data_IF_398595824706
#
_entry.id   IF_398595824706
#
_cell.length_a   1.000
_cell.length_b   1.000
_cell.length_c   1.000
_cell.angle_alpha   90.00
_cell.angle_beta   90.00
_cell.angle_gamma   90.00
#
_symmetry.space_group_name_H-M   'P 1'
#
loop_
_entity.id
_entity.type
_entity.pdbx_description
1 polymer ?
#
# COMPACT_ATOMS: atom_id res chain seq x y z
N UNK A 1 42.33 3.24 -12.69
CA UNK A 1 41.21 2.49 -13.43
C UNK A 1 39.89 2.83 -12.09
N UNK A 2 39.30 4.08 -12.59
CA UNK A 2 37.72 4.51 -11.60
C UNK A 2 37.00 3.79 -11.63
N UNK A 3 36.93 3.30 -10.32
CA UNK A 3 35.62 2.11 -10.35
C UNK A 3 34.11 3.11 -11.01
N UNK A 4 33.78 2.55 -12.29
CA UNK A 4 32.39 2.83 -12.29
C UNK A 4 31.71 2.76 -11.78
N UNK A 5 30.85 4.37 -11.24
CA UNK A 5 29.68 4.42 -10.00
C UNK A 5 28.59 3.26 -10.27
N UNK A 6 28.23 3.13 -9.30
CA UNK A 6 26.63 2.33 -9.58
C UNK A 6 26.01 2.75 -10.76
N UNK A 7 25.71 1.94 -11.39
CA UNK A 7 24.83 2.45 -12.32
C UNK A 7 22.89 2.75 -12.07
N UNK A 8 22.73 1.75 -11.00
CA UNK A 8 21.48 1.49 -10.58
C UNK A 8 21.47 2.19 -9.10
N UNK A 9 20.62 2.22 -8.56
CA UNK A 9 19.63 2.74 -7.40
C UNK A 9 18.82 1.18 -6.65
N UNK A 10 18.60 0.97 -5.21
CA UNK A 10 18.10 0.42 -4.43
C UNK A 10 17.00 1.30 -3.76
N UNK A 11 16.01 0.82 -4.01
CA UNK A 11 14.69 0.91 -3.32
C UNK A 11 13.96 -0.18 -2.48
N UNK A 12 14.17 -0.05 -0.99
CA UNK A 12 13.64 -1.25 0.33
C UNK A 12 12.40 -0.56 0.53
N UNK A 13 11.68 -1.14 0.80
CA UNK A 13 10.12 -0.60 1.37
C UNK A 13 9.71 -2.15 2.65
N UNK A 14 9.79 -1.52 3.21
CA UNK A 14 9.38 -2.53 4.68
C UNK A 14 8.44 -1.84 5.11
N UNK A 15 7.49 -2.27 6.15
CA UNK A 15 5.89 -1.72 7.02
C UNK A 15 4.88 -2.81 6.82
N UNK A 16 3.20 -2.50 6.93
CA UNK A 16 2.49 -3.17 7.26
C UNK A 16 1.36 -2.54 6.81
N UNK A 17 0.61 -3.21 6.21
CA UNK A 17 -0.89 -2.94 6.42
C UNK A 17 -1.37 -2.72 7.65
N UNK A 18 -1.31 -1.88 8.30
CA UNK A 18 -1.81 -1.37 9.68
C UNK A 18 -3.09 -1.98 10.50
N UNK A 19 -4.04 -1.08 9.77
CA UNK A 19 -5.36 -1.08 10.21
C UNK A 19 -6.29 -0.54 8.81
N UNK A 20 -8.04 -0.96 9.28
CA UNK A 20 -8.93 0.29 8.21
C UNK A 20 -10.23 0.31 8.92
N UNK A 21 -10.35 1.24 8.60
CA UNK A 21 -11.95 1.68 9.24
C UNK A 21 -12.59 1.55 7.62
N UNK A 22 -13.88 0.88 8.21
CA UNK A 22 -14.97 0.16 7.07
C UNK A 22 -16.11 0.66 7.92
N UNK A 23 -16.96 1.38 7.95
CA UNK A 23 -18.22 2.10 8.62
C UNK A 23 -19.83 0.66 8.50
N UNK A 24 -19.90 0.49 7.67
CA UNK A 24 -20.49 -0.66 6.86
C UNK A 24 -20.15 -2.08 6.91
N UNK A 25 -18.75 -2.18 7.09
CA UNK A 25 -18.45 -3.70 7.12
C UNK A 25 -17.17 -3.99 7.70
N UNK A 26 -17.69 -5.92 8.35
CA UNK A 26 -16.51 -6.45 9.19
C UNK A 26 -16.00 -7.39 8.66
N UNK A 27 -15.16 -8.57 9.51
CA UNK A 27 -14.86 -9.60 8.73
C UNK A 27 -14.34 -9.28 7.59
N UNK A 28 -13.30 -8.72 7.60
CA UNK A 28 -12.13 -8.12 6.25
C UNK A 28 -10.77 -8.57 6.18
N UNK A 29 -10.50 -9.20 4.97
CA UNK A 29 -9.16 -9.04 4.58
C UNK A 29 -8.53 -8.44 3.47
N UNK A 30 -7.45 -8.32 3.37
CA UNK A 30 -7.05 -7.41 2.48
C UNK A 30 -5.79 -8.03 1.66
N UNK A 31 -5.52 -8.10 0.01
CA UNK A 31 -4.53 -8.63 -0.71
C UNK A 31 -4.20 -6.91 -1.11
N UNK A 32 -2.52 -6.98 -0.85
CA UNK A 32 -1.78 -5.77 -1.93
C UNK A 32 -1.17 -6.73 -3.25
N UNK A 33 -0.52 -5.76 -3.88
CA UNK A 33 0.28 -5.94 -5.37
C UNK A 33 0.45 -4.85 -5.74
N UNK A 34 2.14 -4.97 -5.56
CA UNK A 34 3.09 -3.77 -6.03
C UNK A 34 2.91 -3.40 -7.80
N UNK A 35 2.55 -2.41 -8.10
CA UNK A 35 3.16 -2.07 -9.49
C UNK A 35 3.94 -0.89 -9.80
N UNK A 36 4.64 -1.18 -10.96
CA UNK A 36 6.04 -0.30 -11.00
C UNK A 36 6.03 -0.41 -12.71
N UNK A 37 7.30 0.01 -13.16
CA UNK A 37 7.19 1.14 -14.71
C UNK A 37 8.65 0.11 -15.15
N UNK A 38 8.92 -0.36 -16.29
CA UNK A 38 9.31 -1.47 -16.46
C UNK A 38 11.36 -1.51 -16.35
N UNK A 39 11.37 -0.32 -15.97
CA UNK A 39 12.93 -0.30 -15.53
C UNK A 39 13.13 -0.52 -14.25
N UNK A 40 12.08 -0.69 -13.31
CA UNK A 40 12.18 -1.34 -12.01
C UNK A 40 11.83 -3.02 -11.89
N UNK A 41 12.88 -3.80 -11.12
CA UNK A 41 13.22 -4.91 -11.07
C UNK A 41 12.62 -4.91 -9.42
N UNK A 42 12.01 -6.13 -9.15
CA UNK A 42 11.91 -6.48 -7.87
C UNK A 42 13.23 -7.36 -7.33
N UNK A 43 14.14 -7.33 -6.75
CA UNK A 43 14.93 -8.21 -6.45
C UNK A 43 14.72 -9.01 -4.90
N UNK A 44 13.99 -8.46 -4.13
CA UNK A 44 13.84 -9.81 -2.66
C UNK A 44 12.11 -9.12 -2.52
N UNK A 45 11.70 -10.19 -1.40
CA UNK A 45 10.61 -9.55 -0.67
C UNK A 45 9.54 -10.17 -1.52
N UNK A 46 8.02 -10.12 -1.60
CA UNK A 46 7.16 -10.27 -2.16
C UNK A 46 6.56 -8.82 -2.67
N UNK A 47 5.92 -9.43 -4.15
CA UNK A 47 5.53 -8.40 -4.96
C UNK A 47 3.76 -8.42 -4.81
N UNK A 48 3.50 -9.65 -3.88
CA UNK A 48 1.70 -9.55 -3.85
C UNK A 48 1.74 -10.74 -2.56
N UNK A 49 0.64 -10.02 -1.64
CA UNK A 49 0.57 -10.56 -0.44
C UNK A 49 -1.12 -10.71 -0.23
N UNK A 50 -1.73 -11.56 0.58
CA UNK A 50 -3.09 -12.03 1.22
C UNK A 50 -2.97 -11.99 2.78
N UNK A 51 -3.61 -11.06 3.38
CA UNK A 51 -3.88 -10.73 4.87
C UNK A 51 -4.65 -12.01 5.66
N UNK A 52 -4.81 -12.48 6.97
CA UNK A 52 -5.36 -13.22 7.88
C UNK A 52 -7.18 -11.64 7.02
N UNK A 53 -7.80 -13.19 7.43
CA UNK A 53 -9.61 -11.69 7.57
C UNK A 53 -9.34 -11.44 9.59
N UNK A 54 -9.45 -10.59 9.92
CA UNK A 54 -9.46 -9.51 11.04
C UNK A 54 -11.39 -9.32 11.23
N UNK A 55 -11.68 -9.08 12.47
CA UNK A 55 -13.09 -8.70 12.99
C UNK A 55 -12.85 -7.24 13.57
N UNK A 56 -13.51 -6.23 13.61
CA UNK A 56 -13.54 -5.10 14.52
C UNK A 56 -13.23 -5.26 15.39
N UNK A 57 -12.63 -4.62 16.03
CA UNK A 57 -11.80 -4.22 17.51
C UNK A 57 -13.26 -3.71 18.49
N UNK A 58 -13.31 -4.49 19.28
CA UNK A 58 -14.35 -4.20 20.67
C UNK A 58 -14.57 -2.49 21.27
N UNK A 59 -13.31 -1.83 20.84
CA UNK A 59 -12.50 -0.61 21.29
C UNK A 59 -13.89 0.62 20.60
N UNK A 60 -13.89 1.85 21.01
CA UNK A 60 -14.81 2.61 20.49
C UNK A 60 -14.53 2.80 18.61
N UNK A 61 -13.05 2.70 18.61
CA UNK A 61 -12.41 2.80 17.45
C UNK A 61 -13.12 2.29 16.33
N UNK A 62 -13.79 1.18 16.88
CA UNK A 62 -14.34 -0.40 15.85
C UNK A 62 -13.13 -0.77 14.67
N UNK A 63 -12.11 -0.61 14.78
CA UNK A 63 -10.97 -0.60 13.49
C UNK A 63 -10.96 -2.26 13.41
N UNK A 64 -10.83 -2.40 12.19
CA UNK A 64 -10.27 -3.72 11.78
C UNK A 64 -8.26 -3.43 11.70
N UNK A 65 -7.52 -4.70 12.03
CA UNK A 65 -6.37 -4.61 12.40
C UNK A 65 -5.85 -5.68 11.91
N UNK A 66 -4.66 -5.46 10.69
CA UNK A 66 -4.09 -6.76 10.27
C UNK A 66 -2.72 -6.55 10.61
N UNK A 67 -2.16 -5.92 10.74
CA UNK A 67 -0.64 -5.19 11.01
C UNK A 67 -0.07 -6.18 9.69
N UNK A 68 -0.40 -6.48 8.63
CA UNK A 68 0.18 -7.51 7.90
C UNK A 68 1.50 -6.69 7.14
N UNK A 69 2.33 -7.37 7.16
CA UNK A 69 3.47 -7.32 6.67
C UNK A 69 3.77 -6.54 5.02
N UNK A 70 4.67 -5.75 4.74
CA UNK A 70 5.33 -5.33 3.22
C UNK A 70 6.61 -5.01 3.99
N UNK A 71 6.99 -6.32 2.32
CA UNK A 71 8.80 -6.25 2.41
C UNK A 71 8.89 -6.44 0.98
N UNK A 72 9.68 -5.54 0.49
CA UNK A 72 9.93 -5.67 -1.01
C UNK A 72 11.11 -4.59 -0.92
N UNK A 73 12.37 -5.30 -2.22
CA UNK A 73 13.16 -4.65 -2.47
C UNK A 73 12.94 -4.82 -4.23
N UNK A 74 13.59 -3.01 -4.27
CA UNK A 74 13.51 -2.58 -6.11
C UNK A 74 15.14 -2.34 -6.15
N UNK A 75 15.37 -2.91 -7.77
CA UNK A 75 16.48 -2.21 -8.53
C UNK A 75 16.19 -1.44 -9.41
N UNK A 76 16.44 0.20 -10.17
CA UNK A 76 16.23 0.44 -10.92
C UNK A 76 17.45 1.85 -11.42
N UNK A 77 17.48 2.09 -12.68
CA UNK A 77 18.23 2.67 -13.27
C UNK A 77 17.58 4.15 -13.37
N UNK A 78 16.20 4.49 -13.24
CA UNK A 78 15.23 5.49 -13.09
C UNK A 78 14.45 6.13 -12.40
N UNK A 79 13.58 6.91 -12.08
CA UNK A 79 12.93 6.81 -11.31
C UNK A 79 11.29 6.76 -11.81
N UNK A 80 11.35 6.91 -13.05
CA UNK A 80 10.12 6.57 -14.19
C UNK A 80 9.53 5.27 -13.70
N UNK A 81 7.66 6.13 -13.43
CA UNK A 81 7.05 4.41 -13.25
C UNK A 81 7.10 4.23 -11.82
N UNK A 82 7.29 4.71 -11.12
CA UNK A 82 7.69 4.99 -9.63
C UNK A 82 6.92 4.20 -8.85
N UNK A 83 7.69 2.81 -7.85
CA UNK A 83 6.14 2.14 -7.47
C UNK A 83 5.48 2.32 -6.14
N UNK A 84 4.29 1.66 -6.81
CA UNK A 84 2.82 1.94 -6.38
C UNK A 84 2.16 0.36 -5.50
N UNK A 85 1.46 1.11 -4.05
CA UNK A 85 1.14 -0.34 -3.79
C UNK A 85 -0.57 -0.24 -4.11
N UNK A 86 -1.09 -1.04 -4.58
CA UNK A 86 -2.31 -0.99 -5.18
C UNK A 86 -2.98 -2.18 -3.83
N UNK A 87 -3.94 -1.96 -3.05
CA UNK A 87 -4.87 -2.61 -1.75
C UNK A 87 -6.47 -3.25 -2.91
N UNK A 88 -6.37 -4.03 -2.35
CA UNK A 88 -7.95 -4.71 -2.83
C UNK A 88 -8.27 -5.59 -1.37
N UNK A 89 -9.33 -4.68 -0.48
CA UNK A 89 -10.43 -5.18 0.79
C UNK A 89 -11.37 -5.99 0.22
N UNK A 90 -11.61 -7.29 0.97
CA UNK A 90 -12.50 -8.56 0.94
C UNK A 90 -13.47 -8.28 2.14
N UNK A 91 -14.38 -8.90 1.88
CA UNK A 91 -15.46 -9.55 2.94
C UNK A 91 -17.09 -10.15 2.37
N UNK A 92 -16.99 -10.86 3.22
CA UNK A 92 -18.34 -11.63 2.89
C UNK A 92 -19.47 -10.93 2.69
N UNK A 93 -20.43 -11.16 1.63
CA UNK A 93 -21.61 -10.80 1.27
C UNK A 93 -22.50 -11.94 2.13
N UNK A 94 -24.10 -10.98 2.18
CA UNK A 94 -25.10 -11.71 2.39
C UNK A 94 -25.41 -13.37 2.41
N UNK A 95 -24.84 -13.77 1.53
CA UNK A 95 -24.71 -15.27 1.02
C UNK A 95 -23.53 -15.77 1.75
N UNK A 96 -22.35 -15.16 2.09
CA UNK A 96 -21.27 -15.34 2.89
C UNK A 96 -20.05 -15.74 2.00
N UNK A 97 -20.38 -15.09 0.43
CA UNK A 97 -19.16 -14.79 -0.71
C UNK A 97 -18.21 -13.90 -0.50
N UNK A 98 -17.31 -14.03 -0.74
CA UNK A 98 -15.91 -13.02 -0.49
C UNK A 98 -16.57 -11.91 -1.44
N UNK A 99 -16.19 -10.39 -1.32
CA UNK A 99 -16.42 -9.91 -2.55
C UNK A 99 -16.46 -8.49 -2.23
N UNK A 100 -15.47 -7.63 -2.92
CA UNK A 100 -14.49 -6.56 -2.90
C UNK A 100 -15.32 -5.59 -2.13
N UNK A 101 -14.73 -4.69 -1.46
CA UNK A 101 -15.45 -3.82 -0.41
C UNK A 101 -14.66 -2.49 -0.60
N UNK A 102 -13.63 -2.53 -1.53
CA UNK A 102 -13.00 -1.44 -2.05
C UNK A 102 -11.57 -1.95 -2.69
N UNK A 103 -10.95 -0.77 -3.27
CA UNK A 103 -9.60 -0.50 -3.81
C UNK A 103 -9.26 0.96 -3.35
N UNK A 104 -7.38 0.63 -3.23
CA UNK A 104 -6.87 2.11 -2.75
C UNK A 104 -5.58 1.99 -3.23
N UNK A 105 -5.19 2.79 -3.69
CA UNK A 105 -3.75 2.91 -4.51
C UNK A 105 -3.10 4.15 -3.65
N UNK A 106 -1.54 3.72 -3.07
CA UNK A 106 -0.83 4.49 -2.71
C UNK A 106 0.92 4.21 -3.62
N UNK A 107 1.15 5.59 -3.83
CA UNK A 107 2.65 5.39 -4.05
C UNK A 107 3.55 5.19 -2.81
N UNK A 108 4.96 4.27 -3.46
CA UNK A 108 5.38 4.46 -1.82
C UNK A 108 6.22 5.79 -1.99
N UNK A 109 6.28 6.16 -1.01
CA UNK A 109 7.21 7.61 -0.15
C UNK A 109 8.71 7.46 -0.81
N UNK A 110 8.85 8.88 -1.68
CA UNK A 110 9.72 9.24 -2.21
C UNK A 110 11.37 9.32 -1.49
N UNK A 111 10.68 10.19 -0.09
CA UNK A 111 11.76 9.99 0.73
C UNK A 111 12.68 8.78 1.75
N UNK A 112 13.58 8.15 2.18
CA UNK A 112 13.35 7.46 3.10
C UNK A 112 13.29 7.70 4.24
N UNK A 113 12.64 6.92 5.38
CA UNK A 113 12.19 7.17 6.42
C UNK A 113 11.07 6.36 6.96
N UNK A 114 10.54 6.51 7.96
CA UNK A 114 8.84 6.40 8.65
C UNK A 114 7.70 7.01 7.75
N UNK A 115 7.27 6.44 6.98
CA UNK A 115 5.50 7.20 6.78
C UNK A 115 4.67 6.66 6.84
N UNK A 116 3.33 7.22 7.44
CA UNK A 116 2.34 6.61 7.57
C UNK A 116 0.85 7.18 6.89
N UNK A 117 0.24 6.50 6.01
CA UNK A 117 -0.46 6.86 4.87
C UNK A 117 -1.96 6.47 5.26
N UNK A 118 -3.00 7.60 5.21
CA UNK A 118 -3.93 7.10 5.16
C UNK A 118 -4.55 7.00 4.24
N UNK A 119 -4.76 6.24 3.29
CA UNK A 119 -5.82 5.91 1.71
C UNK A 119 -7.20 5.82 1.77
N UNK A 120 -7.95 6.46 0.61
CA UNK A 120 -9.10 6.22 0.87
C UNK A 120 -9.46 4.85 0.02
N UNK A 121 -10.35 3.95 0.48
CA UNK A 121 -10.85 3.23 -0.50
C UNK A 121 -12.33 3.07 -1.20
N UNK A 122 -12.25 3.09 -2.34
CA UNK A 122 -13.20 3.24 -3.47
C UNK A 122 -13.66 1.76 -3.79
N UNK A 123 -15.08 1.64 -4.36
CA UNK A 123 -15.94 0.96 -4.86
C UNK A 123 -16.38 1.63 -6.44
N UNK A 124 -16.29 1.02 -7.43
CA UNK A 124 -16.55 1.89 -8.68
C UNK A 124 -18.43 1.35 -8.33
N UNK A 125 -19.04 2.34 -8.73
CA UNK A 125 -21.06 2.17 -8.91
C UNK A 125 -21.35 1.65 -10.38
N UNK A 126 -21.52 0.45 -10.33
CA UNK A 126 -22.11 0.47 -11.72
C UNK A 126 -23.29 1.14 -12.15
N UNK A 127 -22.80 1.64 -13.29
CA UNK A 127 -23.97 2.70 -13.75
C UNK A 127 -25.45 1.93 -13.82
N UNK A 128 -25.24 0.60 -14.37
CA UNK A 128 -26.85 0.44 -14.57
C UNK A 128 -27.55 -0.49 -13.12
N UNK A 129 -28.72 -0.46 -12.28
CA UNK A 129 -29.57 -1.05 -11.84
C UNK A 129 -30.11 -2.27 -12.26
N UNK A 130 -29.98 -2.40 -13.67
CA UNK A 130 -30.92 -3.76 -13.72
C UNK A 130 -29.30 -4.84 -14.22
N UNK A 131 -27.96 -4.53 -14.31
CA UNK A 131 -27.07 -5.06 -14.31
C UNK A 131 -26.78 -5.51 -12.67
N UNK A 132 -26.84 -4.55 -11.84
CA UNK A 132 -27.21 -4.74 -10.78
C UNK A 132 -27.67 -6.18 -9.61
N UNK A 133 -29.00 -6.13 -10.63
CA UNK A 133 -29.91 -6.88 -10.83
C UNK A 133 -29.85 -9.00 -10.73
N UNK A 134 -29.42 -8.55 -12.17
CA UNK A 134 -29.17 -9.66 -13.14
C UNK A 134 -27.69 -10.68 -12.82
N UNK A 135 -26.84 -9.78 -11.77
CA UNK A 135 -25.40 -10.26 -11.89
C UNK A 135 -25.64 -10.70 -9.51
N UNK A 136 -26.62 -9.96 -9.37
CA UNK A 136 -26.89 -10.44 -7.88
C UNK A 136 -27.67 -12.31 -7.79
N UNK A 137 -28.25 -12.23 -8.74
CA UNK A 137 -28.97 -13.44 -9.09
C UNK A 137 -28.05 -14.64 -9.96
N UNK A 138 -27.12 -14.01 -10.53
CA UNK A 138 -26.44 -15.39 -11.14
C UNK A 138 -24.97 -15.79 -10.31
N UNK A 139 -24.69 -15.30 -8.59
CA UNK A 139 -23.54 -15.43 -8.36
C UNK A 139 -22.29 -14.50 -8.78
N UNK A 140 -21.97 -13.96 -10.57
CA UNK A 140 -21.22 -13.53 -10.47
C UNK A 140 -20.81 -12.10 -11.02
N UNK A 141 -20.48 -11.26 -9.74
CA UNK A 141 -19.75 -10.01 -9.94
C UNK A 141 -18.74 -9.64 -10.39
N UNK A 142 -18.44 -8.83 -11.41
CA UNK A 142 -17.43 -7.90 -12.09
C UNK A 142 -16.62 -7.66 -10.79
N UNK A 143 -15.16 -8.69 -11.09
CA UNK A 143 -14.20 -8.09 -10.31
C UNK A 143 -13.36 -7.25 -11.07
N UNK A 144 -12.24 -5.98 -11.08
CA UNK A 144 -11.45 -6.07 -12.16
C UNK A 144 -10.65 -7.36 -12.28
N UNK A 145 -11.00 -7.41 -13.84
CA UNK A 145 -10.21 -8.52 -14.59
C UNK A 145 -9.24 -8.32 -14.11
N UNK A 146 -8.04 -7.17 -14.13
CA UNK A 146 -7.03 -6.78 -13.62
C UNK A 146 -7.02 -5.73 -12.33
N UNK A 147 -6.60 -5.91 -11.14
CA UNK A 147 -6.59 -4.49 -10.29
C UNK A 147 -5.23 -3.88 -10.48
N UNK A 148 -4.56 -4.03 -11.45
CA UNK A 148 -3.45 -3.12 -11.70
C UNK A 148 -4.04 -1.69 -12.67
N UNK A 149 -4.95 -2.18 -13.46
CA UNK A 149 -5.86 -0.92 -13.56
C UNK A 149 -6.23 0.01 -12.75
N UNK A 150 -6.43 -0.09 -11.45
CA UNK A 150 -6.41 1.28 -10.75
C UNK A 150 -5.13 1.94 -11.01
N UNK A 151 -4.28 1.91 -11.12
CA UNK A 151 -2.58 2.00 -11.06
C UNK A 151 -2.43 2.82 -12.19
N UNK A 152 -2.76 2.44 -13.41
CA UNK A 152 -2.31 2.76 -14.74
C UNK A 152 -3.39 4.17 -14.82
N UNK A 153 -4.06 4.45 -14.48
CA UNK A 153 -4.69 6.09 -15.00
C UNK A 153 -5.49 5.93 -16.28
N UNK A 154 -5.56 5.00 -17.26
CA UNK A 154 -6.25 5.06 -18.21
C UNK A 154 -7.63 4.37 -18.00
N UNK A 155 -8.29 5.06 -18.11
CA UNK A 155 -9.41 4.77 -18.45
C UNK A 155 -10.40 5.78 -16.81
N UNK A 156 -9.73 6.52 -16.11
CA UNK A 156 -10.18 7.68 -15.62
C UNK A 156 -11.72 8.52 -15.95
N UNK A 157 -11.86 7.98 -17.17
CA UNK A 157 -12.90 8.90 -18.01
C UNK A 157 -14.05 7.99 -17.63
N UNK A 158 -15.17 8.29 -16.30
CA UNK A 158 -16.66 7.51 -16.57
C UNK A 158 -16.70 6.24 -15.88
N UNK A 159 -15.81 6.56 -14.49
CA UNK A 159 -16.44 5.50 -13.92
C UNK A 159 -16.91 6.34 -12.48
N UNK A 160 -18.20 6.39 -11.66
CA UNK A 160 -18.15 7.07 -10.45
C UNK A 160 -18.08 6.32 -8.96
N UNK A 161 -17.31 6.50 -8.59
CA UNK A 161 -16.53 5.90 -7.42
C UNK A 161 -17.55 6.19 -5.84
N UNK A 162 -17.91 5.67 -4.95
CA UNK A 162 -18.46 5.73 -3.87
C UNK A 162 -17.34 5.42 -3.18
N UNK A 163 -16.28 6.24 -2.17
CA UNK A 163 -15.68 6.15 -0.81
C UNK A 163 -16.34 5.02 0.39
N UNK A 164 -16.16 4.21 0.69
CA UNK A 164 -16.57 2.67 1.40
C UNK A 164 -15.66 3.07 2.81
N UNK A 165 -14.58 3.77 3.16
CA UNK A 165 -14.18 3.01 4.15
C UNK A 165 -12.19 4.07 3.93
N UNK A 166 -11.05 3.54 4.95
CA UNK A 166 -10.38 4.01 4.75
C UNK A 166 -9.04 2.54 5.41
N UNK A 167 -8.00 2.49 4.51
CA UNK A 167 -6.77 1.80 4.84
C UNK A 167 -5.47 2.58 5.21
N UNK A 168 -4.61 2.14 6.47
CA UNK A 168 -3.75 3.04 6.87
C UNK A 168 -2.54 2.16 6.55
N UNK A 169 -1.84 2.90 5.63
CA UNK A 169 -0.47 1.53 5.69
C UNK A 169 0.83 2.86 5.96
N UNK A 170 1.55 1.70 6.57
CA UNK A 170 3.25 1.79 7.02
C UNK A 170 4.24 1.49 5.95
N UNK A 171 4.81 2.53 5.99
CA UNK A 171 5.63 2.67 5.09
C UNK A 171 7.34 2.70 5.74
N UNK A 172 8.27 1.83 5.62
CA UNK A 172 9.90 2.33 6.01
C UNK A 172 10.39 2.28 5.05
N UNK A 173 10.76 3.25 4.20
CA UNK A 173 11.59 3.53 2.91
C UNK A 173 12.95 3.38 3.10
N UNK A 174 14.21 2.71 2.17
CA UNK A 174 15.46 2.84 2.36
C UNK A 174 16.06 2.83 1.30
N UNK A 175 16.21 3.68 0.37
CA UNK A 175 17.32 3.87 -0.43
C UNK A 175 18.58 4.02 -0.47
N UNK A 176 19.72 2.90 -1.67
CA UNK A 176 20.43 2.92 -1.44
C UNK A 176 20.87 3.28 -3.19
N UNK A 177 21.96 4.11 -3.13
CA UNK A 177 23.38 4.51 -4.18
C UNK A 177 21.81 5.66 -4.87
N UNK A 178 20.71 6.34 -4.80
CA UNK A 178 19.94 7.41 -5.31
C UNK A 178 21.12 8.88 -5.25
N UNK A 179 21.86 9.09 -4.35
CA UNK A 179 22.21 10.29 -4.69
C UNK A 179 23.48 10.20 -5.45
N UNK A 180 24.07 8.90 -5.68
CA UNK A 180 25.39 8.70 -6.80
C UNK A 180 24.96 9.34 -7.78
N UNK A 181 23.78 8.65 -8.01
CA UNK A 181 22.91 9.08 -9.39
C UNK A 181 22.10 10.84 -9.71
N UNK A 182 22.57 11.50 -8.73
CA UNK A 182 22.15 12.54 -8.63
C UNK A 182 20.46 13.10 -8.07
N UNK A 183 19.98 12.24 -7.95
CA UNK A 183 18.91 12.23 -7.10
C UNK A 183 18.73 12.98 -5.98
N UNK A 184 18.14 14.05 -5.07
CA UNK A 184 17.78 14.48 -3.97
C UNK A 184 17.14 13.36 -3.11
N UNK A 185 17.05 13.07 -2.00
CA UNK A 185 16.50 12.26 -0.90
C UNK A 185 16.17 12.98 -0.42
N UNK A 186 15.90 14.30 0.05
CA UNK A 186 15.48 15.10 1.24
C UNK A 186 16.86 14.56 2.45
N UNK A 187 16.64 15.41 3.50
CA UNK A 187 17.41 15.12 4.89
C UNK A 187 17.51 13.96 4.92
N UNK A 188 18.89 13.46 5.76
CA UNK A 188 18.69 11.77 6.70
C UNK A 188 18.00 12.04 7.64
N UNK A 189 17.64 10.86 7.76
CA UNK A 189 16.92 10.67 9.16
C UNK A 189 18.11 10.65 10.39
N UNK A 190 17.85 12.29 11.18
CA UNK A 190 18.50 12.39 12.29
C UNK A 190 18.42 11.67 13.40
N UNK A 191 17.61 10.69 13.50
CA UNK A 191 16.46 10.46 14.35
C UNK A 191 17.94 8.93 15.29
N UNK A 192 18.95 8.47 14.72
CA UNK A 192 20.30 7.80 15.01
C UNK A 192 21.03 8.15 15.49
N UNK A 193 21.12 9.36 15.46
CA UNK A 193 22.58 9.69 16.35
C UNK A 193 22.53 10.46 17.77
N UNK A 194 21.49 10.20 18.85
CA UNK A 194 21.53 10.25 20.20
C UNK A 194 22.30 8.99 20.68
N UNK A 195 23.91 9.34 20.70
CA UNK A 195 24.52 8.33 22.15
C UNK A 195 23.79 8.36 23.00
N UNK A 196 24.01 7.11 23.74
CA UNK A 196 23.59 7.27 25.33
C UNK A 196 24.43 8.90 26.03
N UNK A 197 23.37 9.12 26.94
CA UNK A 197 24.14 10.83 27.57
C UNK A 197 24.50 10.66 29.24
N UNK A 198 25.65 11.19 28.49
CA UNK A 198 26.47 10.93 29.96
C UNK A 198 25.90 11.14 31.07
N UNK A 199 25.98 10.04 32.48
CA UNK A 199 25.46 9.90 33.84
C UNK A 199 25.85 11.73 33.73
N UNK A 200 24.58 12.00 34.75
CA UNK A 200 24.25 12.67 35.79
C UNK A 200 24.73 12.61 36.68
N UNK A 201 26.11 13.30 37.40
CA UNK A 201 26.55 13.50 38.72
C UNK A 201 25.52 13.62 39.81
N UNK A 202 25.54 13.11 40.33
CA UNK A 202 25.14 13.58 41.92
C UNK A 202 25.30 14.51 42.62
N UNK A 203 25.08 16.20 43.16
CA UNK A 203 24.93 17.06 43.69
C UNK A 203 25.17 16.32 45.22
N UNK A 204 26.60 16.79 45.97
CA UNK A 204 26.64 16.84 47.57
C UNK A 204 25.64 18.10 48.49
#
# INVERSE_FOLDING_TARGET
MAAAGPSVFLLMVNGQVESAQFPEYDDLYCKYCFVYGQDWAPTAGLEEGISQITCKSQDVRRALVWNFPIDITFKSTNPYGWPQIVLSVYGPDVFGNDVIRGYGVAHVPLSPGRHKRTIPMFVPESTSKLQKFTSWFMGRRPEYTDPKVVAQGEGREVTRVRSQGFVTLLFNVVTKDMRKLGYDTGPPDTHGILGPSPPQGLPR
#
